data_IF_301447045327
#
_entry.id   IF_301447045327
#
_cell.length_a   1.000
_cell.length_b   1.000
_cell.length_c   1.000
_cell.angle_alpha   90.00
_cell.angle_beta   90.00
_cell.angle_gamma   90.00
#
_symmetry.space_group_name_H-M   'P 1'
#
loop_
_entity.id
_entity.type
_entity.pdbx_description
1 polymer ?
#
# COMPACT_ATOMS: atom_id res chain seq x y z
N UNK A 1 39.93 -6.35 48.36
CA UNK A 1 39.80 -7.66 47.43
C UNK A 1 38.92 -8.13 46.53
N UNK A 2 38.61 -6.78 45.68
CA UNK A 2 37.20 -7.13 45.01
C UNK A 2 37.07 -8.61 44.24
N UNK A 3 36.43 -9.34 44.31
CA UNK A 3 36.05 -10.37 42.89
C UNK A 3 35.03 -9.72 41.91
N UNK A 4 35.53 -9.52 41.04
CA UNK A 4 34.94 -9.11 39.88
C UNK A 4 34.62 -10.52 38.61
N UNK A 5 33.35 -11.12 38.49
CA UNK A 5 33.07 -12.30 37.78
C UNK A 5 33.13 -11.68 36.46
N UNK A 6 33.97 -11.87 35.55
CA UNK A 6 33.69 -11.71 34.06
C UNK A 6 32.87 -12.77 33.75
N UNK A 7 31.46 -12.28 33.20
CA UNK A 7 30.34 -13.22 32.69
C UNK A 7 30.63 -13.20 31.02
N UNK A 8 31.01 -14.67 30.75
CA UNK A 8 31.17 -14.40 29.41
C UNK A 8 29.85 -14.64 28.66
N UNK A 9 29.73 -13.54 27.39
CA UNK A 9 28.73 -13.77 27.07
C UNK A 9 28.08 -14.46 26.22
N UNK A 10 28.86 -15.51 25.71
CA UNK A 10 28.93 -16.14 24.86
C UNK A 10 28.16 -17.77 25.11
N UNK A 11 27.90 -17.96 26.23
CA UNK A 11 26.77 -19.49 27.06
C UNK A 11 25.69 -18.97 26.85
N UNK A 12 25.04 -18.18 26.72
CA UNK A 12 23.53 -18.36 26.06
C UNK A 12 22.46 -18.36 24.86
N UNK A 13 22.98 -18.59 24.13
CA UNK A 13 22.41 -19.12 22.68
C UNK A 13 23.09 -20.29 22.41
N UNK A 14 22.81 -21.45 22.34
CA UNK A 14 22.71 -22.64 20.85
C UNK A 14 24.21 -22.78 20.50
N UNK A 15 24.55 -23.91 20.90
CA UNK A 15 26.24 -24.48 19.83
C UNK A 15 25.36 -24.81 18.41
N UNK A 16 25.60 -24.05 17.34
CA UNK A 16 25.60 -24.89 15.87
C UNK A 16 26.85 -25.02 15.77
N UNK A 17 26.70 -26.06 14.40
CA UNK A 17 27.94 -26.96 14.78
C UNK A 17 29.30 -26.29 13.93
N UNK A 18 30.24 -26.89 14.57
CA UNK A 18 31.73 -26.48 14.28
C UNK A 18 32.42 -26.12 12.90
N UNK A 19 32.80 -25.28 12.44
CA UNK A 19 33.78 -25.27 11.36
C UNK A 19 35.02 -25.83 11.91
N UNK A 20 35.64 -26.48 11.01
CA UNK A 20 37.00 -27.04 11.28
C UNK A 20 38.09 -26.48 10.63
N UNK A 21 39.10 -26.08 10.67
CA UNK A 21 40.67 -25.51 10.52
C UNK A 21 40.67 -24.56 11.01
N UNK A 22 41.63 -24.29 11.60
CA UNK A 22 42.70 -23.06 11.73
C UNK A 22 43.20 -22.43 10.62
N UNK A 23 43.02 -20.76 10.75
CA UNK A 23 43.41 -20.03 10.41
C UNK A 23 44.11 -18.94 11.41
N UNK A 24 45.11 -18.96 11.92
CA UNK A 24 45.68 -17.75 12.64
C UNK A 24 45.44 -16.73 11.84
N UNK A 25 43.94 -15.41 11.63
CA UNK A 25 44.32 -14.08 12.21
C UNK A 25 43.30 -13.54 13.19
N UNK A 26 44.12 -13.03 13.99
CA UNK A 26 43.48 -11.73 14.67
C UNK A 26 42.72 -11.33 13.68
N UNK A 27 41.22 -11.72 13.70
CA UNK A 27 39.84 -10.97 13.58
C UNK A 27 40.30 -10.01 14.58
N UNK A 28 40.22 -8.80 14.62
CA UNK A 28 39.52 -7.67 15.07
C UNK A 28 38.33 -7.60 14.61
N UNK A 29 37.97 -8.46 15.11
CA UNK A 29 35.93 -8.41 14.98
C UNK A 29 35.87 -6.69 15.23
N UNK A 30 35.62 -5.91 14.33
CA UNK A 30 35.43 -4.73 14.09
C UNK A 30 34.20 -3.99 15.19
N UNK A 31 34.48 -4.19 16.79
CA UNK A 31 33.24 -4.37 17.83
C UNK A 31 31.94 -3.01 17.32
N UNK A 32 32.85 -1.89 16.98
CA UNK A 32 32.22 -0.60 16.44
C UNK A 32 31.27 -0.97 14.96
N UNK A 33 31.87 -1.69 14.62
CA UNK A 33 30.40 -2.50 13.39
C UNK A 33 29.75 -3.23 13.74
N UNK A 34 30.05 -3.96 14.28
CA UNK A 34 29.13 -5.08 14.72
C UNK A 34 28.15 -4.58 15.80
N UNK A 35 28.32 -3.43 16.33
CA UNK A 35 27.61 -2.57 17.58
C UNK A 35 26.70 -2.02 16.78
N UNK A 36 27.41 -1.35 15.40
CA UNK A 36 26.18 -0.39 14.74
C UNK A 36 25.49 -1.13 13.92
N UNK A 37 25.94 -2.46 12.97
CA UNK A 37 24.85 -3.14 12.76
C UNK A 37 24.28 -3.94 13.26
N UNK A 38 23.89 -4.02 14.50
CA UNK A 38 23.23 -4.57 15.40
C UNK A 38 21.83 -3.14 15.89
N UNK A 39 22.62 -2.17 15.92
CA UNK A 39 21.71 -0.74 16.43
C UNK A 39 20.90 -0.80 15.30
N UNK A 40 21.35 -0.56 13.65
CA UNK A 40 20.60 -0.53 12.60
C UNK A 40 19.62 -1.79 12.77
N UNK A 41 20.19 -3.00 12.72
CA UNK A 41 18.88 -3.95 12.67
C UNK A 41 17.40 -3.83 13.70
N UNK A 42 17.74 -3.20 15.02
CA UNK A 42 17.02 -2.95 16.14
C UNK A 42 16.08 -2.09 15.52
N UNK A 43 16.71 -0.56 15.12
CA UNK A 43 16.21 0.56 14.58
C UNK A 43 14.99 0.32 13.38
N UNK A 44 15.28 -1.04 12.79
CA UNK A 44 14.89 -0.98 11.57
C UNK A 44 13.43 -1.90 11.33
N UNK A 45 13.69 -3.04 12.80
CA UNK A 45 12.47 -3.48 13.56
C UNK A 45 11.90 -2.96 14.24
N UNK A 46 12.16 -1.71 14.81
CA UNK A 46 11.04 -1.11 15.11
C UNK A 46 10.31 -0.56 14.56
N UNK A 47 10.97 0.37 13.07
CA UNK A 47 10.36 0.93 12.41
C UNK A 47 9.47 0.32 11.13
N UNK A 48 9.57 -1.16 11.39
CA UNK A 48 8.88 -1.83 10.75
C UNK A 48 7.35 -2.32 11.54
N UNK A 49 8.23 -2.36 12.77
CA UNK A 49 6.56 -3.03 13.87
C UNK A 49 5.77 -1.82 13.73
N UNK A 50 6.29 -0.12 14.07
CA UNK A 50 5.35 1.00 13.24
C UNK A 50 4.54 0.96 12.11
N UNK A 51 5.26 0.79 11.77
CA UNK A 51 4.60 0.68 9.88
C UNK A 51 3.69 -0.19 9.76
N UNK A 52 3.60 -1.25 10.05
CA UNK A 52 3.19 -2.64 10.70
C UNK A 52 1.51 -2.46 10.99
N UNK A 53 1.67 -1.73 12.61
CA UNK A 53 0.59 -1.14 13.67
C UNK A 53 -0.42 0.26 12.88
N UNK A 54 0.40 0.62 12.40
CA UNK A 54 -0.36 2.04 11.44
C UNK A 54 -1.01 1.09 10.33
N UNK A 55 -0.13 0.28 9.80
CA UNK A 55 -1.00 -0.64 8.55
C UNK A 55 -1.73 -1.12 9.05
N UNK A 56 -2.51 -2.19 10.10
CA UNK A 56 -2.98 -2.84 10.85
C UNK A 56 -4.55 -1.36 10.72
N UNK A 57 -4.17 -0.56 11.31
CA UNK A 57 -5.11 0.44 11.92
C UNK A 57 -5.55 1.09 10.75
N UNK A 58 -4.86 0.91 9.30
CA UNK A 58 -5.12 1.27 7.90
C UNK A 58 -6.26 0.20 7.33
N UNK A 59 -6.00 -1.27 7.84
CA UNK A 59 -6.79 -2.18 7.20
C UNK A 59 -7.63 -2.52 8.23
N UNK A 60 -8.23 -1.75 9.15
CA UNK A 60 -9.65 -1.87 10.25
C UNK A 60 -10.23 -0.71 9.40
N UNK A 61 -9.65 0.09 8.85
CA UNK A 61 -10.45 1.21 8.51
C UNK A 61 -11.01 0.92 6.97
N UNK A 62 -10.37 -0.11 6.51
CA UNK A 62 -10.18 -0.36 5.43
C UNK A 62 -11.31 -1.39 4.99
N UNK A 63 -11.62 -2.15 6.07
CA UNK A 63 -12.27 -3.31 6.04
C UNK A 63 -13.52 -3.00 6.83
N UNK A 64 -13.86 -2.23 8.18
CA UNK A 64 -15.06 -1.66 9.03
C UNK A 64 -16.54 -1.81 7.91
N UNK A 65 -16.47 -0.53 7.11
CA UNK A 65 -17.23 -0.44 5.97
C UNK A 65 -17.86 -1.84 4.58
N UNK A 66 -16.41 -2.51 4.69
CA UNK A 66 -16.77 -3.19 3.14
C UNK A 66 -17.89 -4.09 3.14
N UNK A 67 -18.33 -5.00 4.56
CA UNK A 67 -19.42 -5.93 4.14
C UNK A 67 -20.89 -4.71 4.03
N UNK A 68 -21.01 -3.80 4.49
CA UNK A 68 -22.07 -2.82 4.42
C UNK A 68 -22.02 -2.19 2.81
N UNK A 69 -20.71 -2.09 2.03
CA UNK A 69 -20.89 -1.82 0.52
C UNK A 69 -21.24 -2.73 -0.09
N UNK A 70 -20.79 -4.13 0.15
CA UNK A 70 -20.85 -5.00 -0.46
C UNK A 70 -22.41 -5.51 -0.52
N UNK A 71 -23.21 -5.35 0.94
CA UNK A 71 -24.46 -5.62 0.59
C UNK A 71 -25.71 -4.79 0.21
N UNK A 72 -24.85 -3.38 0.20
CA UNK A 72 -25.99 -2.17 -0.06
C UNK A 72 -26.77 -2.67 -1.74
N UNK A 73 -28.10 -2.49 -1.77
CA UNK A 73 -28.56 -2.78 -2.63
C UNK A 73 -29.47 -1.52 -3.13
N UNK A 74 -28.71 -1.11 -4.14
CA UNK A 74 -29.18 0.50 -4.78
C UNK A 74 -28.92 0.61 -6.69
N UNK A 75 -30.22 1.15 -7.15
CA UNK A 75 -29.48 1.62 -8.47
C UNK A 75 -28.96 2.67 -8.87
N UNK A 76 -28.70 3.23 -7.67
CA UNK A 76 -28.22 4.78 -8.40
C UNK A 76 -26.81 4.75 -8.10
N UNK A 77 -26.05 5.63 -8.59
CA UNK A 77 -24.42 5.88 -8.71
C UNK A 77 -23.87 5.98 -7.31
N UNK A 78 -22.59 6.03 -6.68
CA UNK A 78 -22.31 6.37 -5.90
C UNK A 78 -21.93 7.72 -5.79
N UNK A 79 -21.90 8.75 -5.05
CA UNK A 79 -21.54 9.90 -5.10
C UNK A 79 -20.15 10.44 -5.29
N UNK A 80 -19.41 9.62 -3.83
CA UNK A 80 -18.18 9.94 -3.46
C UNK A 80 -17.28 8.97 -3.03
N UNK A 81 -15.95 8.48 -2.79
CA UNK A 81 -15.53 8.08 -2.03
C UNK A 81 -16.16 7.56 -1.07
N UNK A 82 -15.92 6.13 -0.28
CA UNK A 82 -16.37 5.82 0.72
C UNK A 82 -15.62 6.51 2.25
N UNK A 83 -15.87 6.49 3.31
CA UNK A 83 -15.82 7.13 4.60
C UNK A 83 -14.12 6.00 4.80
N UNK A 84 -14.32 4.83 4.49
CA UNK A 84 -12.87 3.79 4.72
C UNK A 84 -12.50 3.87 3.87
N UNK A 85 -12.33 4.51 2.57
CA UNK A 85 -11.21 4.97 1.61
C UNK A 85 -10.55 6.64 2.44
N UNK A 86 -10.81 7.31 2.78
CA UNK A 86 -10.85 8.67 3.70
C UNK A 86 -9.93 8.17 4.90
N UNK A 87 -9.96 7.08 5.67
CA UNK A 87 -9.79 6.75 6.59
C UNK A 87 -8.18 6.12 6.31
N UNK A 88 -8.10 5.46 5.31
CA UNK A 88 -6.92 4.79 4.71
C UNK A 88 -6.02 6.03 4.85
N UNK A 89 -6.57 7.12 4.10
CA UNK A 89 -5.16 8.21 3.94
C UNK A 89 -5.49 8.72 4.97
N UNK A 90 -6.02 9.29 5.81
CA UNK A 90 -5.79 10.09 7.17
C UNK A 90 -4.88 9.14 7.93
N UNK A 91 -4.74 8.07 7.93
CA UNK A 91 -4.21 7.26 8.83
C UNK A 91 -2.44 7.05 7.87
N UNK A 92 -2.55 7.34 6.48
CA UNK A 92 -1.55 7.59 5.71
C UNK A 92 -0.59 8.65 5.85
N UNK A 93 -1.60 9.85 5.93
CA UNK A 93 -1.09 11.31 6.68
C UNK A 93 -0.51 11.05 7.90
N UNK A 94 -1.18 10.47 8.84
CA UNK A 94 -0.53 10.45 10.27
C UNK A 94 0.97 10.17 10.12
N UNK A 95 0.60 8.75 9.89
CA UNK A 95 2.36 8.29 9.34
C UNK A 95 3.20 8.61 8.57
N UNK A 96 3.06 9.51 7.55
CA UNK A 96 3.83 10.49 6.72
C UNK A 96 4.43 11.75 7.95
N UNK A 97 3.39 12.59 8.54
CA UNK A 97 3.64 13.61 9.41
C UNK A 97 4.98 13.14 10.38
N UNK A 98 4.09 11.86 11.22
CA UNK A 98 5.18 11.09 11.89
C UNK A 98 6.55 10.67 12.07
N UNK A 99 6.68 10.25 10.45
CA UNK A 99 7.93 10.39 9.53
C UNK A 99 8.59 11.38 9.94
N UNK A 100 8.18 12.48 8.75
CA UNK A 100 8.59 13.64 8.90
C UNK A 100 9.12 14.64 10.19
N UNK A 101 8.40 14.21 11.04
CA UNK A 101 9.13 14.44 12.07
C UNK A 101 10.88 13.49 13.22
N UNK A 102 10.81 12.78 12.60
CA UNK A 102 11.47 11.65 13.05
C UNK A 102 12.31 11.38 11.95
N UNK A 103 12.80 11.44 10.60
CA UNK A 103 13.34 11.57 10.15
C UNK A 103 14.25 12.66 9.79
N UNK A 104 13.38 13.49 9.86
CA UNK A 104 14.08 14.76 9.15
C UNK A 104 13.67 15.08 7.77
N UNK A 105 13.02 16.16 6.96
CA UNK A 105 12.43 15.82 5.86
C UNK A 105 11.38 16.82 5.64
N UNK A 106 10.97 17.17 4.24
CA UNK A 106 9.46 18.13 4.44
C UNK A 106 8.77 17.46 4.55
N UNK A 107 7.95 18.01 5.28
CA UNK A 107 5.79 17.82 5.13
C UNK A 107 5.50 17.51 4.14
N UNK A 108 5.93 16.45 2.92
CA UNK A 108 5.43 17.04 1.98
C UNK A 108 4.62 15.51 1.43
N UNK A 109 3.21 15.48 1.24
CA UNK A 109 2.64 15.62 0.31
C UNK A 109 2.87 15.68 -0.95
N UNK A 110 3.20 15.38 -1.84
CA UNK A 110 3.73 15.71 -3.17
C UNK A 110 2.42 16.80 -3.31
N UNK A 111 2.35 17.55 -4.13
CA UNK A 111 1.28 19.10 -4.97
C UNK A 111 0.69 17.67 -4.92
N UNK A 112 -0.81 18.08 -5.27
CA UNK A 112 -2.11 16.98 -5.74
C UNK A 112 -2.03 17.53 -7.00
N UNK A 113 -1.90 16.53 -7.68
CA UNK A 113 -2.11 16.74 -9.28
C UNK A 113 -3.83 17.06 -9.25
N UNK A 114 -4.06 17.68 -10.26
CA UNK A 114 -5.21 18.08 -10.26
C UNK A 114 -6.24 16.52 -10.50
N UNK A 115 -7.48 16.31 -10.52
CA UNK A 115 -8.27 15.36 -11.17
C UNK A 115 -8.04 16.06 -12.68
N UNK A 116 -7.84 14.58 -13.60
CA UNK A 116 -8.23 15.07 -14.60
C UNK A 116 -9.47 14.99 -15.33
N UNK A 117 -10.09 16.42 -15.71
CA UNK A 117 -11.40 16.67 -16.20
C UNK A 117 -11.70 15.34 -17.17
N UNK A 118 -13.09 15.24 -17.30
CA UNK A 118 -13.80 13.84 -17.70
C UNK A 118 -13.43 14.05 -19.17
N UNK A 119 -12.47 14.88 -19.60
CA UNK A 119 -12.42 15.05 -21.36
C UNK A 119 -11.36 15.33 -21.67
N UNK A 120 -10.06 15.03 -20.39
CA UNK A 120 -8.90 14.59 -20.60
C UNK A 120 -8.44 13.32 -20.63
N UNK A 121 -8.15 12.70 -22.17
CA UNK A 121 -7.58 11.56 -22.00
C UNK A 121 -6.58 10.59 -20.34
N UNK A 122 -7.31 10.09 -20.07
CA UNK A 122 -7.22 9.22 -18.61
C UNK A 122 -5.44 9.50 -18.50
N UNK A 123 -4.94 10.16 -17.55
CA UNK A 123 -3.76 9.99 -16.64
C UNK A 123 -3.26 8.70 -17.65
N UNK A 124 -2.09 9.18 -18.86
CA UNK A 124 -1.29 8.46 -19.20
C UNK A 124 -1.58 6.66 -18.81
N UNK A 125 -2.21 6.22 -19.55
CA UNK A 125 -2.11 4.59 -20.02
C UNK A 125 -1.16 4.47 -20.85
N UNK A 126 0.09 4.58 -20.44
CA UNK A 126 1.00 4.49 -21.26
C UNK A 126 0.99 3.61 -21.69
N UNK A 127 0.31 3.68 -23.18
CA UNK A 127 0.01 2.55 -23.95
C UNK A 127 0.51 0.65 -23.51
N UNK A 128 0.26 0.05 -23.08
CA UNK A 128 0.77 -1.46 -22.85
C UNK A 128 -0.22 -1.97 -24.13
N UNK A 129 0.68 -1.37 -25.59
CA UNK A 129 0.63 -1.86 -26.41
C UNK A 129 0.93 -2.85 -26.30
N UNK A 130 0.02 -4.02 -26.56
CA UNK A 130 -0.03 -4.99 -26.28
C UNK A 130 0.72 -5.97 -27.82
N UNK A 131 2.34 -5.88 -27.43
CA UNK A 131 2.74 -6.52 -28.28
C UNK A 131 2.39 -7.77 -28.73
N UNK A 132 1.43 -7.64 -30.30
CA UNK A 132 1.53 -8.70 -30.94
C UNK A 132 2.31 -9.68 -31.08
N UNK A 133 2.47 -11.13 -30.23
CA UNK A 133 3.66 -11.53 -29.45
C UNK A 133 2.87 -12.89 -28.92
N UNK A 134 1.96 -14.05 -29.51
CA UNK A 134 1.49 -15.27 -29.08
C UNK A 134 0.50 -15.17 -27.97
N UNK A 135 -0.14 -15.68 -27.90
CA UNK A 135 -1.50 -15.50 -27.00
C UNK A 135 -0.79 -16.74 -25.71
N UNK A 136 0.70 -16.26 -25.24
CA UNK A 136 0.03 -17.05 -23.86
C UNK A 136 -0.94 -17.05 -22.67
N UNK A 137 -1.82 -18.38 -22.30
CA UNK A 137 -2.47 -18.23 -21.58
C UNK A 137 -2.44 -17.51 -19.92
N UNK A 138 -3.52 -16.92 -19.38
CA UNK A 138 -3.47 -16.16 -18.19
C UNK A 138 -2.43 -17.14 -17.23
N UNK A 139 -2.45 -18.42 -17.12
CA UNK A 139 -1.65 -18.72 -16.36
C UNK A 139 0.00 -18.68 -16.28
N UNK A 140 0.19 -18.72 -17.16
CA UNK A 140 1.57 -18.31 -17.51
C UNK A 140 2.25 -17.09 -17.51
N UNK A 141 1.27 -16.25 -17.30
CA UNK A 141 1.41 -14.65 -17.14
C UNK A 141 1.45 -14.61 -15.18
N UNK A 142 0.54 -15.45 -14.89
CA UNK A 142 0.22 -15.61 -13.16
C UNK A 142 1.34 -16.32 -12.97
N UNK A 143 2.16 -17.16 -13.32
CA UNK A 143 3.40 -18.15 -13.00
C UNK A 143 4.64 -17.20 -12.74
N UNK A 144 4.68 -16.50 -14.25
CA UNK A 144 5.70 -15.43 -14.10
C UNK A 144 5.75 -14.44 -12.94
N UNK A 145 4.67 -14.33 -12.84
CA UNK A 145 4.22 -12.93 -11.60
C UNK A 145 4.65 -13.70 -10.44
N UNK A 146 3.79 -15.05 -10.24
CA UNK A 146 4.08 -15.20 -8.59
C UNK A 146 5.87 -15.66 -8.56
N UNK A 147 6.84 -16.01 -9.82
CA UNK A 147 8.22 -16.25 -9.73
C UNK A 147 8.84 -14.59 -10.02
N UNK A 148 8.28 -13.37 -9.63
CA UNK A 148 8.80 -12.47 -9.88
C UNK A 148 8.70 -11.93 -8.74
N UNK A 149 7.43 -11.91 -8.40
CA UNK A 149 6.79 -11.20 -6.92
C UNK A 149 6.93 -12.17 -5.83
N UNK A 150 7.81 -12.04 -5.32
CA UNK A 150 8.02 -12.55 -3.47
C UNK A 150 6.61 -12.21 -2.98
N UNK A 151 5.60 -13.01 -2.66
CA UNK A 151 4.54 -12.74 -1.91
C UNK A 151 5.26 -12.82 -0.56
N UNK A 152 5.79 -11.49 -0.12
CA UNK A 152 6.24 -11.32 1.14
C UNK A 152 4.94 -10.24 1.68
N UNK A 153 4.02 -11.66 2.05
CA UNK A 153 2.83 -10.88 2.95
C UNK A 153 3.19 -9.67 4.27
N UNK A 154 4.27 -10.04 4.89
CA UNK A 154 4.95 -9.50 5.87
C UNK A 154 6.39 -9.12 5.32
N UNK A 155 7.08 -7.85 5.61
CA UNK A 155 8.63 -7.75 5.56
C UNK A 155 8.82 -9.09 6.56
N UNK A 156 10.27 -9.86 5.78
CA UNK A 156 10.70 -11.01 6.14
C UNK A 156 11.58 -10.28 7.39
N UNK A 157 11.80 -11.19 8.42
CA UNK A 157 12.73 -10.50 9.51
C UNK A 157 14.14 -10.21 9.49
N UNK A 158 14.57 -10.51 7.95
CA UNK A 158 16.02 -10.57 7.94
C UNK A 158 15.84 -9.14 6.69
N UNK A 159 14.88 -8.47 6.22
CA UNK A 159 14.89 -7.48 5.27
C UNK A 159 14.69 -6.14 6.20
N UNK A 160 15.76 -5.15 5.76
CA UNK A 160 15.83 -3.97 6.87
C UNK A 160 14.82 -2.84 5.79
N UNK A 161 13.95 -2.86 6.51
CA UNK A 161 13.01 -1.68 5.96
C UNK A 161 14.15 -0.23 6.18
N UNK A 162 13.70 0.30 4.68
CA UNK A 162 14.83 1.68 4.86
C UNK A 162 14.31 2.99 5.75
N UNK A 163 14.97 3.67 6.31
CA UNK A 163 15.14 4.50 7.24
C UNK A 163 14.61 5.84 6.37
N UNK A 164 12.95 5.80 5.57
CA UNK A 164 11.97 6.92 4.83
C UNK A 164 10.88 6.78 4.95
N UNK A 165 10.26 8.42 5.16
CA UNK A 165 8.84 8.55 4.76
C UNK A 165 8.56 7.33 3.88
N UNK A 166 8.66 6.88 2.89
CA UNK A 166 8.33 6.14 1.47
C UNK A 166 8.55 4.92 1.85
N UNK A 167 9.19 4.08 2.17
CA UNK A 167 8.99 2.90 2.80
C UNK A 167 8.22 2.79 3.57
N UNK A 168 8.21 3.61 4.80
CA UNK A 168 7.47 3.07 5.99
C UNK A 168 5.73 3.55 5.51
N UNK A 169 5.44 4.95 4.79
CA UNK A 169 4.04 4.94 4.43
C UNK A 169 3.63 3.66 3.03
N UNK A 170 4.24 3.05 2.54
CA UNK A 170 3.92 2.53 1.51
C UNK A 170 3.59 1.20 1.83
N UNK A 171 4.86 1.16 3.11
CA UNK A 171 4.41 -0.70 3.36
C UNK A 171 2.87 -0.54 4.76
N UNK A 172 2.43 0.84 5.15
CA UNK A 172 1.00 0.94 6.06
C UNK A 172 0.10 0.59 4.59
N UNK A 173 0.27 1.23 3.90
CA UNK A 173 -0.79 0.66 2.34
C UNK A 173 -0.93 -0.32 1.90
N UNK A 174 0.46 -0.88 1.92
CA UNK A 174 0.61 -2.65 1.44
C UNK A 174 -0.15 -3.37 2.13
N UNK A 175 -0.19 -2.94 3.69
CA UNK A 175 -0.83 -3.68 4.38
C UNK A 175 -2.36 -3.48 4.33
N UNK A 176 -3.04 -2.44 4.10
CA UNK A 176 -4.29 -2.17 4.42
C UNK A 176 -5.07 -2.92 2.70
N UNK A 177 -4.27 -2.33 1.64
CA UNK A 177 -4.89 -2.64 0.37
C UNK A 177 -4.73 -4.60 0.25
N UNK A 178 -3.91 -5.34 0.77
CA UNK A 178 -3.95 -6.32 1.36
C UNK A 178 -4.79 -6.90 2.10
N UNK A 179 -4.87 -6.51 3.22
CA UNK A 179 -6.13 -6.58 4.38
C UNK A 179 -7.80 -6.22 3.23
N UNK A 180 -8.18 -5.52 2.48
CA UNK A 180 -8.88 -5.61 1.62
C UNK A 180 -9.22 -6.45 0.60
N UNK A 181 -8.19 -7.04 -0.08
CA UNK A 181 -7.86 -8.57 -1.09
C UNK A 181 -8.68 -9.39 0.39
N UNK A 182 -8.00 -9.46 1.24
CA UNK A 182 -8.53 -10.99 2.21
C UNK A 182 -9.69 -10.93 2.41
N UNK A 183 -10.51 -9.30 2.73
CA UNK A 183 -11.64 -9.50 3.53
C UNK A 183 -12.83 -9.57 2.04
N UNK A 184 -12.47 -9.15 0.98
CA UNK A 184 -13.20 -9.02 0.11
C UNK A 184 -13.46 -10.48 -0.90
N UNK A 185 -12.76 -12.07 -0.07
CA UNK A 185 -13.02 -12.75 -0.66
C UNK A 185 -14.24 -13.29 0.18
N UNK A 186 -14.38 -12.99 0.96
CA UNK A 186 -15.37 -13.29 2.36
C UNK A 186 -16.99 -12.71 2.00
N UNK A 187 -16.57 -11.71 1.07
CA UNK A 187 -17.74 -11.05 0.43
C UNK A 187 -18.45 -11.44 -0.63
N UNK A 188 -19.83 -10.94 -0.98
CA UNK A 188 -20.37 -11.06 -2.24
C UNK A 188 -20.84 -10.02 -2.51
N UNK A 189 -20.77 -9.26 -3.32
CA UNK A 189 -21.05 -7.73 -4.36
C UNK A 189 -22.13 -7.52 -4.70
N UNK A 190 -23.39 -6.31 -4.55
CA UNK A 190 -24.01 -5.87 -5.66
C UNK A 190 -23.36 -5.01 -6.35
N UNK A 191 -24.03 -4.90 -7.20
CA UNK A 191 -23.59 -3.34 -8.20
C UNK A 191 -23.19 -2.55 -7.98
N UNK A 192 -23.94 -2.10 -6.79
CA UNK A 192 -23.51 -1.19 -6.77
C UNK A 192 -22.26 -1.22 -5.58
N UNK A 193 -22.11 -2.50 -4.70
CA UNK A 193 -20.68 -2.09 -4.01
C UNK A 193 -20.04 -2.63 -4.75
N UNK A 194 -19.98 -3.00 -5.90
CA UNK A 194 -18.72 -3.23 -6.71
C UNK A 194 -18.46 -1.82 -7.73
N UNK A 195 -19.54 -1.04 -7.62
CA UNK A 195 -19.14 0.50 -8.24
C UNK A 195 -18.72 0.80 -7.24
N UNK A 196 -18.90 0.90 -6.30
CA UNK A 196 -18.08 1.89 -4.78
C UNK A 196 -17.10 1.41 -5.00
N UNK A 197 -16.63 0.53 -4.66
CA UNK A 197 -15.17 -0.27 -4.59
C UNK A 197 -14.71 0.23 -6.28
N UNK A 198 -14.93 0.48 -7.28
CA UNK A 198 -14.44 1.16 -8.34
C UNK A 198 -13.77 2.33 -7.96
N UNK A 199 -14.62 3.37 -7.35
CA UNK A 199 -14.55 4.79 -7.19
C UNK A 199 -13.51 5.23 -6.13
N UNK A 200 -13.52 4.03 -5.16
CA UNK A 200 -12.68 3.79 -3.72
C UNK A 200 -11.67 3.74 -4.14
N UNK A 201 -10.82 2.49 -5.53
CA UNK A 201 -9.76 2.48 -5.85
C UNK A 201 -9.47 2.81 -6.93
N UNK A 202 -9.98 3.79 -7.64
CA UNK A 202 -9.67 4.75 -8.19
C UNK A 202 -8.90 6.10 -7.70
N UNK A 203 -9.74 6.28 -6.58
CA UNK A 203 -9.43 7.68 -5.58
C UNK A 203 -8.24 7.13 -5.81
N UNK A 204 -8.16 5.76 -4.52
CA UNK A 204 -6.59 5.77 -3.81
C UNK A 204 -5.63 5.28 -4.79
N UNK A 205 -5.73 4.91 -5.41
CA UNK A 205 -4.25 5.40 -6.89
C UNK A 205 -3.83 6.30 -7.29
N UNK A 206 -5.10 7.41 -7.24
CA UNK A 206 -4.86 8.99 -7.37
C UNK A 206 -4.10 9.41 -6.57
N UNK A 207 -4.60 8.41 -5.20
CA UNK A 207 -4.07 9.51 -4.05
C UNK A 207 -2.32 8.91 -3.57
N UNK A 208 -2.15 7.68 -3.56
CA UNK A 208 -0.63 7.31 -3.78
C UNK A 208 -0.01 7.56 -4.16
N UNK A 209 -0.42 8.92 -5.64
CA UNK A 209 0.90 9.14 -5.97
C UNK A 209 1.66 10.33 -5.10
N UNK A 210 0.43 10.89 -4.24
CA UNK A 210 0.79 11.96 -2.96
C UNK A 210 1.77 11.66 -2.11
N UNK A 211 1.45 10.20 -1.36
CA UNK A 211 2.28 9.95 -0.31
C UNK A 211 3.85 8.97 -0.26
N UNK A 212 3.55 8.11 -1.62
CA UNK A 212 4.70 7.23 -2.14
C UNK A 212 4.95 7.91 -3.32
N UNK A 213 6.50 8.20 -3.97
CA UNK A 213 7.44 8.34 -4.93
C UNK A 213 7.94 7.47 -5.38
N UNK A 214 7.79 7.15 -6.78
CA UNK A 214 8.27 6.16 -8.07
C UNK A 214 9.58 5.54 -7.73
N UNK A 215 9.95 5.66 -6.83
CA UNK A 215 11.37 5.34 -6.30
C UNK A 215 11.50 3.72 -6.06
N UNK A 216 12.59 3.17 -6.74
CA UNK A 216 13.25 1.57 -5.72
C UNK A 216 13.16 1.72 -4.59
N UNK A 217 12.28 0.49 -4.12
CA UNK A 217 12.36 0.12 -2.79
C UNK A 217 13.95 -0.58 -2.71
N UNK A 218 13.96 -1.02 -1.61
CA UNK A 218 15.28 -1.82 -0.82
C UNK A 218 15.43 -3.15 -1.40
N UNK A 219 13.81 -3.38 -1.58
CA UNK A 219 13.37 -4.79 -1.75
C UNK A 219 13.44 -5.24 -3.33
N UNK A 220 13.54 -3.93 -4.19
CA UNK A 220 13.59 -4.00 -5.68
C UNK A 220 11.80 -3.68 -6.29
N UNK A 221 11.54 -3.44 -5.56
CA UNK A 221 9.55 -3.41 -5.90
C UNK A 221 9.93 -1.48 -5.93
N UNK A 222 8.58 -1.38 -6.89
CA UNK A 222 9.06 -0.25 -7.12
C UNK A 222 6.89 0.55 -6.46
N UNK A 223 7.07 1.48 -4.99
CA UNK A 223 6.25 1.76 -4.18
C UNK A 223 4.88 2.08 -4.86
N UNK A 224 4.64 2.78 -5.72
CA UNK A 224 3.63 2.72 -6.49
C UNK A 224 2.85 2.17 -7.48
N UNK A 225 3.96 0.88 -8.07
CA UNK A 225 3.78 0.23 -9.04
C UNK A 225 3.07 -0.66 -8.25
N UNK A 226 3.83 -1.32 -6.73
CA UNK A 226 3.58 -2.21 -5.82
C UNK A 226 2.01 -1.97 -5.22
N UNK A 227 1.72 -1.07 -5.09
CA UNK A 227 0.19 -0.45 -4.88
C UNK A 227 -0.97 -0.17 -5.49
N UNK A 228 -0.52 0.35 -6.75
CA UNK A 228 -1.11 -0.13 -7.73
C UNK A 228 -1.60 -1.39 -8.53
N UNK A 229 -1.02 -2.39 -8.24
CA UNK A 229 -0.98 -3.96 -8.37
C UNK A 229 -2.09 -4.46 -7.36
N UNK A 230 -2.00 -3.83 -6.05
CA UNK A 230 -2.59 -4.71 -4.92
C UNK A 230 -4.18 -3.66 -4.93
N UNK A 231 -4.07 -2.96 -5.51
CA UNK A 231 -5.61 -2.13 -5.91
C UNK A 231 -6.20 -2.79 -7.23
N UNK A 232 -5.13 -3.31 -8.49
CA UNK A 232 -6.09 -4.01 -8.99
C UNK A 232 -6.29 -5.32 -8.22
N UNK A 233 -5.53 -6.03 -7.89
CA UNK A 233 -5.80 -7.41 -7.51
C UNK A 233 -7.12 -7.20 -6.23
N UNK A 234 -7.61 -6.19 -5.46
CA UNK A 234 -8.36 -5.51 -5.02
C UNK A 234 -10.03 -6.02 -5.94
N UNK A 235 -9.66 -4.83 -7.14
CA UNK A 235 -10.75 -5.06 -7.89
C UNK A 235 -11.01 -6.14 -8.83
N UNK A 236 -10.11 -7.14 -8.96
CA UNK A 236 -10.15 -8.63 -9.46
C UNK A 236 -11.12 -9.68 -8.60
N UNK A 237 -10.69 -9.09 -7.52
CA UNK A 237 -11.14 -10.42 -6.20
C UNK A 237 -12.93 -9.78 -6.47
N UNK A 238 -12.78 -8.70 -5.81
CA UNK A 238 -13.94 -7.97 -5.93
C UNK A 238 -15.23 -8.11 -7.12
N UNK A 239 -14.57 -8.02 -8.17
CA UNK A 239 -15.15 -8.97 -9.84
C UNK A 239 -15.45 -9.91 -9.52
N UNK A 240 -14.57 -10.79 -8.91
CA UNK A 240 -14.87 -12.26 -9.08
C UNK A 240 -16.29 -12.83 -8.18
N UNK A 241 -16.34 -11.90 -7.16
CA UNK A 241 -17.29 -11.78 -6.23
C UNK A 241 -19.00 -11.08 -6.17
N UNK A 242 -18.84 -10.34 -7.63
CA UNK A 242 -20.46 -9.68 -8.26
C UNK A 242 -21.15 -10.74 -8.18
N UNK A 243 -22.28 -10.29 -8.23
CA UNK A 243 -23.41 -11.09 -8.44
C UNK A 243 -24.05 -10.73 -9.25
N UNK A 244 -23.54 -9.76 -10.29
CA UNK A 244 -23.83 -9.21 -11.41
C UNK A 244 -22.56 -9.09 -12.36
N UNK A 245 -22.35 -10.19 -13.61
CA UNK A 245 -21.03 -10.21 -14.10
C UNK A 245 -21.07 -9.16 -15.30
N UNK A 246 -22.52 -8.38 -15.93
CA UNK A 246 -22.85 -7.84 -16.40
C UNK A 246 -22.18 -6.09 -16.26
N UNK A 247 -21.90 -5.79 -15.06
CA UNK A 247 -20.98 -4.56 -14.65
C UNK A 247 -20.08 -4.59 -14.24
N UNK A 248 -18.96 -5.86 -14.39
CA UNK A 248 -17.79 -6.17 -14.24
C UNK A 248 -17.25 -5.60 -15.22
N UNK A 249 -15.89 -4.71 -15.14
CA UNK A 249 -15.35 -4.04 -16.06
C UNK A 249 -16.01 -3.13 -16.65
N UNK A 250 -17.25 -2.34 -16.12
CA UNK A 250 -17.48 -0.84 -16.82
C UNK A 250 -16.70 -0.43 -16.34
N UNK A 251 -15.92 0.74 -16.61
CA UNK A 251 -15.35 1.86 -16.49
C UNK A 251 -16.16 3.12 -17.03
N UNK A 252 -17.35 2.92 -17.48
CA UNK A 252 -17.83 4.50 -17.64
C UNK A 252 -19.60 3.59 -17.01
N UNK A 253 -19.90 5.24 -16.75
CA UNK A 253 -21.55 5.03 -16.48
C UNK A 253 -21.78 6.30 -16.89
N UNK A 254 -23.45 5.90 -17.40
CA UNK A 254 -24.06 7.01 -17.71
C UNK A 254 -25.27 7.27 -16.71
N UNK A 255 -25.21 8.54 -16.48
CA UNK A 255 -26.13 9.37 -15.12
C UNK A 255 -26.76 10.73 -16.25
N UNK A 256 -27.93 10.56 -16.26
CA UNK A 256 -28.39 12.01 -16.78
C UNK A 256 -28.61 13.05 -16.24
N UNK A 257 -28.67 12.68 -14.88
CA UNK A 257 -28.72 13.96 -13.91
C UNK A 257 -27.46 14.49 -13.25
N UNK A 258 -26.62 14.15 -13.59
CA UNK A 258 -25.11 14.25 -13.08
C UNK A 258 -24.35 15.02 -14.37
N UNK A 259 -25.02 14.59 -15.52
CA UNK A 259 -23.99 15.08 -16.83
C UNK A 259 -23.42 14.43 -17.37
N UNK A 260 -24.40 13.03 -17.40
CA UNK A 260 -23.96 12.48 -18.63
C UNK A 260 -22.92 11.42 -18.47
N UNK A 261 -21.86 11.13 -19.24
CA UNK A 261 -20.57 10.34 -18.97
C UNK A 261 -19.69 10.20 -17.83
N UNK A 262 -19.76 9.40 -16.62
CA UNK A 262 -18.87 9.60 -15.46
C UNK A 262 -18.17 8.05 -15.39
N UNK A 263 -16.82 8.64 -15.06
CA UNK A 263 -16.08 7.60 -14.58
C UNK A 263 -15.75 7.29 -12.63
N UNK A 264 -14.97 6.45 -12.76
CA UNK A 264 -15.12 6.16 -11.11
C UNK A 264 -13.96 7.40 -10.72
N UNK A 265 -12.68 7.40 -11.67
CA UNK A 265 -12.29 8.56 -11.20
C UNK A 265 -13.02 10.08 -10.78
N UNK A 266 -13.81 10.28 -12.18
CA UNK A 266 -14.66 11.76 -12.14
C UNK A 266 -15.85 11.80 -11.35
N UNK A 267 -16.38 10.53 -10.86
CA UNK A 267 -16.49 10.93 -9.31
C UNK A 267 -15.78 10.18 -8.25
N UNK A 268 -14.81 10.21 -7.87
CA UNK A 268 -13.82 10.30 -7.02
C UNK A 268 -13.29 11.80 -6.69
N UNK A 269 -13.16 12.63 -7.78
CA UNK A 269 -12.59 14.18 -8.32
C UNK A 269 -13.71 15.15 -7.49
N UNK A 270 -15.47 14.51 -7.56
CA UNK A 270 -16.53 15.45 -6.93
C UNK A 270 -16.07 15.34 -5.70
N UNK A 271 -14.99 14.86 -4.61
CA UNK A 271 -14.95 15.70 -3.70
C UNK A 271 -13.97 16.69 -3.21
N UNK A 272 -12.61 16.93 -4.06
CA UNK A 272 -12.32 17.85 -4.45
C UNK A 272 -12.99 19.35 -4.51
N UNK A 273 -14.07 19.32 -5.88
CA UNK A 273 -14.66 20.03 -6.62
C UNK A 273 -15.65 20.94 -5.25
N UNK A 274 -16.14 19.64 -4.53
CA UNK A 274 -17.17 19.82 -3.07
C UNK A 274 -16.85 21.18 -2.04
N UNK A 275 -14.81 21.38 -2.46
CA UNK A 275 -14.16 22.14 -1.27
C UNK A 275 -14.33 22.23 0.32
N UNK A 276 -14.76 21.03 0.47
CA UNK A 276 -15.15 20.71 1.96
C UNK A 276 -13.86 20.68 3.20
N UNK A 277 -13.33 22.02 3.72
CA UNK A 277 -12.03 21.83 4.03
C UNK A 277 -11.68 20.84 5.06
N UNK A 278 -13.17 20.42 5.71
CA UNK A 278 -13.04 19.05 7.01
C UNK A 278 -12.59 18.01 5.98
N UNK A 279 -13.07 17.59 4.97
CA UNK A 279 -13.07 16.24 4.08
C UNK A 279 -11.34 16.46 3.61
N UNK A 280 -11.14 17.35 3.22
CA UNK A 280 -9.64 17.32 2.37
C UNK A 280 -8.92 17.75 3.08
N UNK A 281 -9.04 18.18 4.36
CA UNK A 281 -8.15 17.99 5.89
C UNK A 281 -7.33 16.92 5.84
N UNK A 282 -8.39 15.37 6.01
CA UNK A 282 -8.23 14.19 6.39
C UNK A 282 -7.01 13.31 5.96
N UNK A 283 -6.79 13.98 4.04
CA UNK A 283 -5.98 13.03 3.46
C UNK A 283 -5.07 14.42 3.05
N UNK A 284 -4.55 15.62 3.13
CA UNK A 284 -4.40 16.52 2.30
C UNK A 284 -3.25 17.09 3.27
N UNK A 285 -1.69 16.91 3.37
CA UNK A 285 -0.58 17.13 4.17
C UNK A 285 -0.68 19.02 3.62
N UNK A 286 -1.27 19.59 4.54
CA UNK A 286 -1.36 21.30 4.25
C UNK A 286 -0.14 22.03 4.55
N UNK A 287 0.65 22.21 4.09
CA UNK A 287 2.26 23.15 4.71
C UNK A 287 1.36 23.89 5.71
N UNK A 288 2.57 24.02 6.51
CA UNK A 288 1.91 24.70 8.06
C UNK A 288 3.32 25.94 8.03
#
# INVERSE_FOLDING_TARGET
EDNKAVIKANSFFGEGPAPSSRTNSKTDVDADNVIKRRFLAAASRILQLYAMERGAQAADAACADLFAIATTQSDDLPSRPSDSALNILETAKVASIECANIFGGDRMANPMAPFPDADTDAIGMSHIKARSGSPMKGLQLDVERMFIESVEAFPHSMHMMEFTRNAVVATVLKVAFKSMIEQSRFCSFTPYGYKQMQVDCAFLRHMVLHYVEDDKMTDGTNGCKSLNNLLSDVMLNVGDRCSERDCVGQEEYFDEGRGGLLTPLSIAGSIMESGDPEITAKFVISEA
#
